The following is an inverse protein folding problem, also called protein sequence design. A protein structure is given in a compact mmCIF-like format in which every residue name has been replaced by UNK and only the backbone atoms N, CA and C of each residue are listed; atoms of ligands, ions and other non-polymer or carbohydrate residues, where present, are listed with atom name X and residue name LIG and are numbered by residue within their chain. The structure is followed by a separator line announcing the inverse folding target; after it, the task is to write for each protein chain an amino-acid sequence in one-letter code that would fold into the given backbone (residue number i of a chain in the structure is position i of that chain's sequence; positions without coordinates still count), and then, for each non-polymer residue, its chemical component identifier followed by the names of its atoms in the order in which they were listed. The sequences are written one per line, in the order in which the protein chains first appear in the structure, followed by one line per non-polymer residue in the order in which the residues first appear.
data_IF_382284530632
#
_entry.id   IF_382284530632
#
_cell.length_a   1.000
_cell.length_b   1.000
_cell.length_c   1.000
_cell.angle_alpha   90.00
_cell.angle_beta   90.00
_cell.angle_gamma   90.00
#
_symmetry.space_group_name_H-M   'P 1'
#
loop_
_entity.id
_entity.type
_entity.pdbx_description
1 polymer ?
#
# COMPACT_ATOMS: atom_id res chain seq x y z
N UNK A 1 -8.84 24.71 -22.92
CA UNK A 1 -9.73 26.04 -22.71
C UNK A 1 -10.74 26.02 -21.76
N UNK A 2 -10.68 26.35 -20.29
CA UNK A 2 -11.49 26.53 -19.56
C UNK A 2 -12.54 26.93 -19.59
N UNK A 3 -13.00 27.82 -20.38
CA UNK A 3 -14.30 28.67 -20.83
C UNK A 3 -14.34 28.39 -21.98
N UNK A 4 -15.80 29.02 -22.35
CA UNK A 4 -16.60 28.59 -23.95
C UNK A 4 -16.41 29.53 -23.83
N UNK A 5 -15.15 30.68 -24.24
CA UNK A 5 -15.31 32.37 -24.66
C UNK A 5 -14.09 32.46 -26.06
N UNK A 6 -14.61 32.51 -26.95
CA UNK A 6 -14.01 32.24 -28.47
C UNK A 6 -13.10 33.58 -28.43
N UNK A 7 -11.81 32.98 -28.33
CA UNK A 7 -10.70 34.15 -28.37
C UNK A 7 -10.02 34.46 -30.06
N UNK A 8 -10.31 35.33 -30.61
CA UNK A 8 -9.55 35.43 -32.09
C UNK A 8 -8.51 36.06 -32.35
N UNK A 9 -7.80 35.22 -33.49
CA UNK A 9 -6.22 35.40 -33.32
C UNK A 9 -6.21 36.29 -33.77
N UNK A 10 -5.01 37.51 -33.72
CA UNK A 10 -4.76 38.43 -34.05
C UNK A 10 -3.68 38.62 -35.37
N UNK A 11 -3.99 39.17 -36.48
CA UNK A 11 -4.06 39.22 -37.94
C UNK A 11 -2.69 39.62 -37.76
N UNK A 12 -1.78 40.42 -37.15
CA UNK A 12 -1.00 41.13 -37.23
C UNK A 12 0.41 40.64 -36.33
N UNK A 13 0.07 40.22 -35.19
CA UNK A 13 0.92 39.13 -34.31
C UNK A 13 1.07 37.98 -34.25
N UNK A 14 1.21 36.69 -34.81
CA UNK A 14 1.04 35.34 -34.39
C UNK A 14 1.41 35.07 -33.47
N UNK A 15 0.83 35.47 -32.19
CA UNK A 15 0.61 35.39 -30.86
C UNK A 15 -0.27 35.14 -29.99
N UNK A 16 0.41 33.95 -28.61
CA UNK A 16 -0.09 33.50 -28.20
C UNK A 16 -1.00 33.94 -26.97
N UNK A 17 -0.64 35.96 -27.12
CA UNK A 17 -0.94 36.86 -26.39
C UNK A 17 -2.15 36.61 -25.80
N UNK A 18 -3.03 36.58 -26.88
CA UNK A 18 -4.34 36.61 -26.21
C UNK A 18 -5.02 35.61 -25.59
N UNK A 19 -4.32 34.27 -25.58
CA UNK A 19 -4.77 33.15 -24.78
C UNK A 19 -4.02 33.52 -23.61
N UNK A 20 -2.95 34.14 -23.59
CA UNK A 20 -2.31 34.46 -22.21
C UNK A 20 -2.85 35.26 -21.22
N UNK A 21 -3.34 35.92 -21.83
CA UNK A 21 -4.32 37.65 -21.24
C UNK A 21 -5.55 37.01 -20.58
N UNK A 22 -5.97 35.80 -21.04
CA UNK A 22 -7.51 35.35 -21.45
C UNK A 22 -7.05 34.74 -19.71
N UNK A 23 -5.98 33.53 -19.95
CA UNK A 23 -5.81 32.38 -18.80
C UNK A 23 -6.02 33.08 -17.16
N UNK A 24 -5.02 34.48 -17.18
CA UNK A 24 -4.96 35.35 -15.91
C UNK A 24 -6.27 35.88 -15.75
N UNK A 25 -6.95 36.90 -16.09
CA UNK A 25 -8.62 37.06 -15.98
C UNK A 25 -9.90 35.67 -15.95
N UNK A 26 -10.05 34.61 -16.55
CA UNK A 26 -10.89 33.93 -16.73
C UNK A 26 -10.73 33.65 -15.68
N UNK A 27 -12.25 33.70 -15.14
CA UNK A 27 -13.01 32.94 -13.84
C UNK A 27 -13.20 31.81 -13.68
N UNK A 28 -13.39 30.96 -15.01
CA UNK A 28 -13.12 29.32 -14.87
C UNK A 28 -12.08 28.74 -15.31
N UNK A 29 -10.78 29.45 -15.33
CA UNK A 29 -9.54 28.99 -15.15
C UNK A 29 -9.47 27.88 -13.74
N UNK A 30 -9.51 26.88 -13.45
CA UNK A 30 -8.94 26.32 -12.85
C UNK A 30 -7.97 27.03 -11.60
N UNK A 31 -6.69 27.77 -11.68
CA UNK A 31 -6.46 28.25 -10.66
C UNK A 31 -7.04 29.52 -10.22
N UNK A 32 -7.60 30.30 -10.96
CA UNK A 32 -9.00 31.53 -10.35
C UNK A 32 -9.79 31.10 -9.58
N UNK A 33 -9.96 29.99 -9.32
CA UNK A 33 -11.08 28.82 -8.78
C UNK A 33 -11.13 29.40 -6.67
N UNK A 34 -11.20 30.45 -6.15
CA UNK A 34 -10.91 30.65 -4.87
C UNK A 34 -11.15 29.43 -3.86
N UNK A 35 -10.85 28.80 -3.06
CA UNK A 35 -11.30 27.28 -1.99
C UNK A 35 -10.85 26.58 -2.81
N UNK A 36 -9.87 26.23 -3.72
CA UNK A 36 -9.90 24.89 -4.35
C UNK A 36 -8.81 24.15 -2.65
N UNK A 37 -8.95 22.95 -2.50
CA UNK A 37 -8.62 22.32 -1.60
C UNK A 37 -7.89 21.04 -1.86
N UNK A 38 -6.62 20.33 -1.13
CA UNK A 38 -5.86 19.57 -2.06
C UNK A 38 -6.80 18.24 -1.20
N UNK A 39 -6.81 17.63 -2.67
CA UNK A 39 -8.06 16.25 -2.09
C UNK A 39 -6.84 15.15 -1.27
N UNK A 40 -6.84 14.21 -0.93
CA UNK A 40 -6.51 13.15 -0.02
C UNK A 40 -7.43 11.66 0.34
N UNK A 41 -6.86 10.82 -0.38
CA UNK A 41 -7.54 9.59 0.56
C UNK A 41 -7.59 8.81 1.66
N UNK A 42 -8.57 9.84 2.31
CA UNK A 42 -8.95 8.94 3.60
C UNK A 42 -9.48 7.84 4.27
N UNK A 43 -8.65 7.13 4.89
CA UNK A 43 -8.66 5.53 4.83
C UNK A 43 -10.13 5.57 6.57
N UNK A 44 -11.13 4.91 5.56
CA UNK A 44 -12.37 5.54 7.23
C UNK A 44 -13.06 3.85 7.55
N UNK A 45 -12.85 2.78 8.85
CA UNK A 45 -13.68 2.81 9.06
C UNK A 45 -15.46 2.80 9.13
N UNK A 46 -15.92 1.88 8.11
CA UNK A 46 -17.40 1.97 7.98
C UNK A 46 -17.56 0.87 9.05
N UNK A 47 -18.39 1.26 9.98
CA UNK A 47 -19.02 0.10 10.78
C UNK A 47 -20.21 -0.10 9.84
N UNK A 48 -20.54 -1.07 9.20
CA UNK A 48 -22.17 -1.74 8.79
C UNK A 48 -22.28 -2.84 8.79
N UNK A 49 -23.29 -3.73 9.42
CA UNK A 49 -23.81 -5.38 9.26
C UNK A 49 -22.47 -6.15 10.16
N UNK A 50 -21.88 -5.68 11.12
CA UNK A 50 -20.91 -6.17 12.23
C UNK A 50 -19.25 -6.74 11.33
N UNK A 51 -19.11 -6.38 9.85
CA UNK A 51 -18.40 -6.77 9.45
C UNK A 51 -17.55 -5.10 8.87
N UNK A 52 -16.33 -5.09 9.36
CA UNK A 52 -15.67 -4.01 9.26
C UNK A 52 -14.91 -3.62 8.00
N UNK A 53 -15.39 -3.06 7.07
CA UNK A 53 -14.98 -3.05 6.02
C UNK A 53 -13.86 -1.52 5.55
N UNK A 54 -12.81 -1.69 5.25
CA UNK A 54 -12.21 -0.58 5.01
C UNK A 54 -12.30 0.09 3.89
N UNK A 55 -12.87 1.30 3.98
CA UNK A 55 -13.42 2.51 2.75
C UNK A 55 -12.37 3.67 2.90
N UNK A 56 -11.76 3.66 1.70
CA UNK A 56 -10.76 4.65 1.11
C UNK A 56 -12.39 5.74 0.83
N UNK A 57 -12.16 6.57 1.14
CA UNK A 57 -13.05 7.73 0.49
C UNK A 57 -12.12 9.33 0.28
N UNK A 58 -12.97 9.69 -0.71
CA UNK A 58 -12.14 11.04 -0.91
C UNK A 58 -12.47 11.90 -0.16
N UNK A 59 -11.04 12.63 0.63
CA UNK A 59 -11.44 13.98 1.61
C UNK A 59 -10.44 15.11 1.16
N UNK A 60 -10.29 16.50 1.95
CA UNK A 60 -10.25 17.32 2.00
C UNK A 60 -8.11 16.89 2.96
N UNK A 61 -7.74 16.87 1.97
CA UNK A 61 -6.21 17.09 2.65
C UNK A 61 -5.41 18.17 3.44
N UNK A 62 -5.31 17.80 4.42
CA UNK A 62 -4.69 18.66 5.58
C UNK A 62 -3.28 18.00 6.60
N UNK A 63 -2.10 18.67 5.91
CA UNK A 63 -0.99 18.54 6.57
C UNK A 63 -1.47 18.53 7.87
N UNK A 64 -0.82 17.75 8.90
CA UNK A 64 -0.60 16.81 10.40
C UNK A 64 0.33 15.94 10.76
N UNK A 65 1.50 16.71 11.12
CA UNK A 65 2.60 16.26 11.88
C UNK A 65 2.64 15.28 12.10
N UNK A 66 1.86 15.31 13.26
CA UNK A 66 1.37 14.19 14.47
C UNK A 66 1.13 13.38 13.92
N UNK A 67 -0.14 13.25 12.72
CA UNK A 67 -0.78 12.42 12.59
C UNK A 67 0.48 11.21 11.05
N UNK A 68 0.85 12.19 10.84
CA UNK A 68 2.02 11.39 10.21
C UNK A 68 3.31 10.82 11.05
N UNK A 69 3.72 11.14 11.72
CA UNK A 69 4.03 10.70 12.56
C UNK A 69 3.65 9.20 13.50
N UNK A 70 2.51 9.72 14.01
CA UNK A 70 1.99 8.13 14.24
C UNK A 70 1.68 7.31 13.00
N UNK A 71 1.48 7.65 11.76
CA UNK A 71 1.43 6.10 11.09
C UNK A 71 2.51 5.54 10.88
N UNK A 72 3.25 6.64 10.68
CA UNK A 72 4.87 6.27 10.33
C UNK A 72 4.91 5.27 11.52
N UNK A 73 5.02 5.65 13.22
CA UNK A 73 4.65 4.39 14.15
C UNK A 73 4.38 3.66 13.79
N UNK A 74 2.90 3.47 13.49
CA UNK A 74 2.59 2.42 13.32
C UNK A 74 2.38 1.26 12.47
N UNK A 75 3.31 1.81 11.59
CA UNK A 75 3.73 0.85 9.91
C UNK A 75 4.83 0.22 10.79
N UNK A 76 6.15 0.48 11.71
CA UNK A 76 6.90 0.31 11.79
C UNK A 76 6.36 -0.35 13.34
N UNK A 77 5.83 -0.50 13.96
CA UNK A 77 5.60 -1.53 14.81
C UNK A 77 4.51 -2.87 14.77
N UNK A 78 3.74 -2.62 13.47
CA UNK A 78 3.57 -3.33 12.65
C UNK A 78 4.58 -4.18 12.21
N UNK A 79 5.36 -3.57 11.41
CA UNK A 79 6.38 -4.38 10.53
C UNK A 79 7.45 -5.31 11.91
N UNK A 80 7.48 -4.82 12.63
CA UNK A 80 8.92 -5.21 13.94
C UNK A 80 8.11 -6.17 14.59
N UNK A 81 6.90 -6.18 15.18
CA UNK A 81 5.88 -6.99 15.82
C UNK A 81 5.68 -8.18 15.40
N UNK A 82 4.98 -7.77 13.93
CA UNK A 82 4.69 -9.24 13.23
C UNK A 82 5.70 -10.43 13.03
N UNK A 83 6.91 -9.71 12.54
CA UNK A 83 7.82 -10.36 12.42
C UNK A 83 8.12 -11.47 13.53
N UNK A 84 8.28 -10.71 15.19
CA UNK A 84 8.48 -11.49 16.44
C UNK A 84 7.30 -12.42 16.73
N UNK A 85 6.37 -11.89 16.56
CA UNK A 85 5.16 -12.96 16.79
C UNK A 85 5.68 -14.31 15.49
N UNK A 86 5.33 -13.93 14.50
CA UNK A 86 5.69 -15.30 13.71
C UNK A 86 6.84 -16.83 14.46
N UNK A 87 8.22 -15.12 14.43
CA UNK A 87 9.05 -16.50 14.97
C UNK A 87 8.75 -17.02 16.73
N UNK A 88 8.54 -16.02 17.33
CA UNK A 88 7.64 -16.76 18.98
C UNK A 88 7.19 -18.30 18.47
N UNK A 89 5.89 -18.05 17.68
CA UNK A 89 4.97 -19.46 17.10
C UNK A 89 5.90 -20.68 16.41
N UNK A 90 7.42 -19.94 15.99
CA UNK A 90 7.92 -21.26 15.09
C UNK A 90 9.11 -21.63 16.47
N UNK A 91 9.05 -20.84 17.35
CA UNK A 91 9.97 -21.62 18.29
C UNK A 91 9.30 -22.61 18.71
N UNK A 92 8.12 -21.84 19.46
CA UNK A 92 6.99 -22.90 20.38
C UNK A 92 6.79 -24.41 19.66
N UNK A 93 6.60 -24.39 18.53
CA UNK A 93 6.24 -25.13 17.69
C UNK A 93 6.97 -26.12 17.10
N UNK A 94 8.65 -26.00 16.71
CA UNK A 94 9.92 -26.49 16.64
C UNK A 94 9.68 -27.24 18.12
N UNK A 95 9.61 -26.80 19.51
CA UNK A 95 9.89 -27.62 20.16
C UNK A 95 9.09 -28.80 20.27
N UNK A 96 8.02 -28.22 20.61
CA UNK A 96 6.60 -29.79 19.95
C UNK A 96 6.66 -30.74 19.24
N UNK A 97 7.19 -30.27 17.69
CA UNK A 97 7.37 -31.33 16.79
C UNK A 97 8.87 -32.20 16.74
N UNK A 98 10.48 -31.37 18.01
CA UNK A 98 11.10 -32.16 17.90
C UNK A 98 10.94 -32.87 19.13
N UNK A 99 10.08 -32.68 20.08
CA UNK A 99 9.82 -34.14 21.17
C UNK A 99 8.98 -35.51 20.55
N UNK A 100 7.84 -34.62 19.46
CA UNK A 100 7.33 -35.92 18.71
C UNK A 100 8.03 -36.88 18.01
N UNK A 101 9.59 -35.75 17.59
CA UNK A 101 10.39 -36.91 16.46
C UNK A 101 11.35 -37.56 17.59
N UNK A 102 11.45 -36.91 18.63
CA UNK A 102 11.56 -37.88 19.76
C UNK A 102 11.41 -39.19 19.90
N UNK A 103 10.08 -39.41 20.20
CA UNK A 103 8.86 -40.15 20.70
C UNK A 103 8.48 -40.92 19.86
N UNK A 104 8.49 -40.41 19.03
CA UNK A 104 7.56 -41.04 17.49
C UNK A 104 9.25 -41.99 16.54
N UNK A 105 9.08 -43.43 16.79
CA UNK A 105 9.95 -44.24 15.74
C UNK A 105 9.40 -43.77 14.41
N UNK A 106 9.16 -43.14 13.57
CA UNK A 106 8.54 -42.99 12.10
C UNK A 106 9.08 -42.78 10.95
N UNK A 107 8.83 -42.82 10.13
CA UNK A 107 9.88 -41.89 8.92
C UNK A 107 9.38 -40.84 8.80
N UNK A 108 10.24 -40.55 8.43
CA UNK A 108 10.00 -38.62 7.75
C UNK A 108 10.74 -39.03 6.12
N UNK A 109 10.07 -38.04 5.49
CA UNK A 109 10.75 -37.89 4.11
C UNK A 109 11.19 -36.85 3.68
N UNK A 110 11.96 -36.39 3.51
CA UNK A 110 12.29 -35.10 2.66
C UNK A 110 12.30 -34.81 1.18
N UNK A 111 11.73 -33.61 0.47
CA UNK A 111 11.80 -33.28 -0.62
C UNK A 111 12.06 -31.65 -0.36
N UNK A 112 13.70 -31.73 -1.85
CA UNK A 112 14.14 -30.44 -2.17
C UNK A 112 13.52 -30.06 -3.29
N UNK A 113 13.09 -28.60 -3.37
CA UNK A 113 12.85 -28.20 -4.50
C UNK A 113 14.05 -27.14 -4.52
N UNK A 114 14.49 -26.55 -5.77
CA UNK A 114 15.39 -26.09 -6.30
C UNK A 114 15.04 -24.81 -7.34
N UNK A 115 15.00 -23.98 -7.11
CA UNK A 115 14.64 -22.96 -8.35
C UNK A 115 16.08 -21.30 -8.92
N UNK A 116 15.65 -20.91 -9.86
CA UNK A 116 16.55 -19.80 -9.34
C UNK A 116 16.01 -18.39 -10.42
N UNK A 117 15.95 -17.27 -9.70
CA UNK A 117 15.25 -16.01 -9.80
C UNK A 117 15.29 -15.87 -11.32
N UNK A 118 14.34 -14.70 -11.90
CA UNK A 118 14.92 -13.80 -12.80
C UNK A 118 15.94 -12.93 -12.28
N UNK A 119 16.30 -13.03 -11.41
CA UNK A 119 17.53 -12.33 -10.92
C UNK A 119 18.89 -12.94 -11.09
N UNK A 120 18.67 -13.99 -10.75
CA UNK A 120 19.93 -15.01 -11.44
C UNK A 120 20.28 -15.19 -10.04
N UNK A 121 19.42 -15.27 -8.92
CA UNK A 121 19.41 -15.87 -7.29
C UNK A 121 19.26 -17.16 -7.43
N UNK A 122 20.13 -18.07 -6.61
CA UNK A 122 19.63 -19.57 -6.79
C UNK A 122 18.82 -19.49 -4.82
N UNK A 123 17.62 -20.16 -5.10
CA UNK A 123 16.81 -20.59 -4.00
C UNK A 123 16.95 -22.20 -3.64
N UNK A 124 16.42 -23.32 -2.95
CA UNK A 124 16.37 -24.20 -2.24
C UNK A 124 15.39 -24.00 -0.79
N UNK A 125 14.46 -25.02 -1.30
CA UNK A 125 13.50 -25.79 -0.54
C UNK A 125 13.62 -26.51 0.02
N UNK A 126 12.99 -26.79 1.62
CA UNK A 126 13.64 -28.52 1.75
C UNK A 126 12.17 -28.78 2.59
N UNK A 127 11.55 -29.37 2.45
CA UNK A 127 10.07 -29.77 2.93
C UNK A 127 10.02 -31.27 3.41
N UNK A 128 9.53 -31.74 4.94
CA UNK A 128 9.90 -32.64 5.24
C UNK A 128 8.38 -32.76 5.79
N UNK A 129 8.10 -34.49 4.94
CA UNK A 129 6.89 -34.96 5.10
C UNK A 129 6.78 -36.19 5.86
N UNK A 130 5.67 -36.45 6.72
CA UNK A 130 5.28 -37.45 8.11
C UNK A 130 3.89 -37.62 8.29
N UNK A 131 3.92 -39.04 8.44
CA UNK A 131 2.54 -39.52 9.02
C UNK A 131 2.28 -39.35 10.56
N UNK A 132 1.13 -38.78 10.77
CA UNK A 132 1.11 -38.72 12.25
C UNK A 132 0.53 -39.92 12.61
N UNK A 133 0.66 -40.32 14.02
CA UNK A 133 -0.01 -40.92 14.36
C UNK A 133 -1.08 -40.53 15.30
N UNK A 134 -2.23 -40.73 14.53
CA UNK A 134 -3.16 -40.35 15.33
C UNK A 134 -4.10 -41.71 16.14
#
# INVERSE_FOLDING_TARGET
MHCKKVLCANSRNNGTETMKNHIIICKLNPKSLKNQKLLGLGRFYSVDDGEGHDVTKLTTWKFDHNAMKRDVVEMIIIDETMAKLCYDIYVDEKVVLKNYFKESKQRVSFTTDSWTSQQRVSFMSLTAHYSNKN
#
